data_IF_138985744345
#
_entry.id   IF_138985744345
#
_cell.length_a   1.000
_cell.length_b   1.000
_cell.length_c   1.000
_cell.angle_alpha   90.00
_cell.angle_beta   90.00
_cell.angle_gamma   90.00
#
_symmetry.space_group_name_H-M   'P 1'
#
loop_
_entity.id
_entity.type
_entity.pdbx_description
1 polymer ?
#
# COMPACT_ATOMS: atom_id res chain seq x y z
N UNK A 1 10.57 -14.08 -0.88
CA UNK A 1 10.31 -13.21 0.19
C UNK A 1 11.42 -12.11 0.70
N UNK A 2 11.80 -10.91 0.96
CA UNK A 2 12.96 -10.43 1.25
C UNK A 2 12.71 -9.83 2.93
N UNK A 3 12.09 -9.95 3.47
CA UNK A 3 11.75 -9.26 4.68
C UNK A 3 11.30 -10.83 5.60
N UNK A 4 11.48 -10.75 6.99
CA UNK A 4 11.04 -11.20 7.98
C UNK A 4 10.00 -10.99 9.11
N UNK A 5 9.39 -11.59 10.02
CA UNK A 5 8.48 -11.35 11.22
C UNK A 5 9.85 -10.09 12.22
N UNK A 6 9.17 -9.35 12.54
CA UNK A 6 9.93 -8.53 13.48
C UNK A 6 10.71 -7.11 12.55
N UNK A 7 10.83 -7.50 10.97
CA UNK A 7 11.71 -6.10 10.41
C UNK A 7 10.74 -4.99 10.21
N UNK A 8 11.58 -4.39 9.96
CA UNK A 8 10.89 -3.02 9.56
C UNK A 8 10.62 -2.71 8.34
N UNK A 9 9.67 -2.24 7.77
CA UNK A 9 9.68 -1.94 6.21
C UNK A 9 9.13 -0.18 5.88
N UNK A 10 9.50 0.13 5.18
CA UNK A 10 9.32 1.88 4.82
C UNK A 10 7.83 1.25 3.57
N UNK A 11 7.39 2.70 3.78
CA UNK A 11 6.53 2.71 2.37
C UNK A 11 7.39 2.41 0.89
N UNK A 12 6.88 1.87 -0.11
CA UNK A 12 7.45 1.14 -1.34
C UNK A 12 8.33 0.48 -1.55
N UNK A 13 8.81 -0.11 0.16
CA UNK A 13 10.26 -1.21 0.04
C UNK A 13 9.37 -2.53 -0.57
N UNK A 14 10.53 -2.89 -1.25
CA UNK A 14 10.20 -3.98 -2.17
C UNK A 14 10.43 -5.25 -0.82
N UNK A 15 8.84 -6.06 -0.68
CA UNK A 15 9.16 -6.88 0.66
C UNK A 15 8.88 -8.74 -0.51
N UNK A 16 8.45 -8.79 -1.58
CA UNK A 16 9.00 -10.06 -2.10
C UNK A 16 8.53 -9.62 -3.83
N UNK A 17 9.21 -10.85 -3.77
CA UNK A 17 9.21 -10.79 -5.89
C UNK A 17 8.54 -12.34 -6.40
N UNK A 18 7.86 -11.94 -6.81
CA UNK A 18 7.16 -13.22 -7.52
C UNK A 18 7.77 -13.73 -8.50
N UNK A 19 8.00 -15.04 -9.76
CA UNK A 19 8.73 -15.31 -10.97
C UNK A 19 8.02 -14.85 -12.25
N UNK A 20 9.22 -13.87 -12.80
CA UNK A 20 9.10 -13.04 -13.79
C UNK A 20 8.99 -13.49 -15.40
N UNK A 21 8.59 -14.61 -15.46
CA UNK A 21 8.61 -15.52 -16.53
C UNK A 21 7.68 -14.84 -17.40
N UNK A 22 6.47 -14.89 -16.88
CA UNK A 22 5.34 -14.35 -17.76
C UNK A 22 5.14 -12.80 -18.12
N UNK A 23 5.95 -11.95 -17.31
CA UNK A 23 6.42 -10.65 -17.35
C UNK A 23 7.60 -10.30 -18.27
N UNK A 24 8.62 -11.46 -18.29
CA UNK A 24 9.53 -11.82 -19.19
C UNK A 24 9.12 -11.79 -20.64
N UNK A 25 8.45 -12.58 -20.66
CA UNK A 25 7.59 -12.92 -22.13
C UNK A 25 6.65 -12.12 -22.76
N UNK A 26 6.01 -11.06 -22.02
CA UNK A 26 4.87 -9.85 -22.10
C UNK A 26 6.04 -8.75 -22.82
N UNK A 27 6.98 -8.96 -21.88
CA UNK A 27 8.47 -7.24 -22.73
C UNK A 27 9.13 -7.54 -23.53
N UNK A 28 9.29 -9.14 -23.52
CA UNK A 28 9.64 -9.23 -24.97
C UNK A 28 9.10 -8.88 -26.23
N UNK A 29 8.01 -9.33 -25.92
CA UNK A 29 6.50 -8.83 -26.91
C UNK A 29 6.37 -7.60 -27.38
N UNK A 30 6.52 -6.78 -26.00
CA UNK A 30 6.21 -5.60 -26.23
C UNK A 30 7.70 -4.87 -27.02
N UNK A 31 8.49 -5.33 -26.63
CA UNK A 31 9.89 -4.80 -27.54
C UNK A 31 10.14 -4.97 -28.82
N UNK A 32 9.49 -6.40 -29.63
CA UNK A 32 9.05 -6.81 -30.85
C UNK A 32 8.21 -5.30 -31.24
N UNK A 33 7.20 -5.17 -30.59
CA UNK A 33 6.04 -4.45 -31.39
C UNK A 33 6.20 -3.11 -31.29
N UNK A 34 7.43 -2.59 -30.27
CA UNK A 34 8.15 -1.33 -30.56
C UNK A 34 9.01 -1.09 -31.49
N UNK A 35 9.78 -2.00 -31.76
CA UNK A 35 10.33 -2.39 -32.79
C UNK A 35 9.87 -2.13 -34.25
N UNK A 36 8.94 -3.06 -34.48
CA UNK A 36 7.90 -2.83 -35.75
C UNK A 36 7.42 -1.23 -35.74
N UNK A 37 6.82 -1.03 -34.91
CA UNK A 37 6.31 0.20 -35.06
C UNK A 37 7.62 1.83 -35.87
N UNK A 38 8.62 1.19 -34.88
CA UNK A 38 9.68 1.93 -35.04
C UNK A 38 10.39 2.09 -37.04
N UNK A 39 10.16 0.75 -36.85
CA UNK A 39 10.04 0.19 -38.82
C UNK A 39 8.76 1.05 -39.66
N UNK A 40 7.79 1.09 -39.19
CA UNK A 40 6.57 1.60 -39.60
C UNK A 40 6.34 2.88 -39.52
N UNK A 41 6.99 3.88 -39.07
CA UNK A 41 7.28 4.79 -39.28
C UNK A 41 7.58 6.28 -40.14
N UNK A 42 8.92 5.57 -40.60
CA UNK A 42 9.71 5.90 -41.77
C UNK A 42 8.91 5.98 -43.15
N UNK A 43 8.40 4.35 -43.11
CA UNK A 43 7.48 3.66 -44.09
C UNK A 43 6.16 4.72 -44.50
N UNK A 44 5.92 5.04 -43.00
CA UNK A 44 4.34 6.11 -43.19
C UNK A 44 4.85 7.56 -43.88
N UNK A 45 6.16 7.91 -43.15
CA UNK A 45 6.22 9.30 -43.42
C UNK A 45 6.48 9.69 -45.17
N UNK A 46 6.98 8.01 -45.72
CA UNK A 46 7.16 8.08 -46.98
C UNK A 46 6.17 7.86 -48.20
N UNK A 47 4.79 7.24 -47.11
CA UNK A 47 3.91 7.42 -48.18
C UNK A 47 3.54 6.31 -48.02
N UNK A 48 4.57 5.25 -47.65
CA UNK A 48 4.44 3.52 -48.36
C UNK A 48 3.05 2.82 -47.13
N UNK A 49 2.40 3.10 -46.10
CA UNK A 49 1.63 2.57 -45.66
C UNK A 49 0.08 3.59 -44.55
N UNK A 50 -0.87 3.17 -44.96
CA UNK A 50 -1.85 4.11 -44.43
C UNK A 50 -1.91 4.38 -42.88
N UNK A 51 -2.67 6.10 -42.53
CA UNK A 51 -2.52 5.76 -40.94
C UNK A 51 -3.36 5.27 -40.22
N UNK A 52 -4.23 4.54 -40.97
CA UNK A 52 -5.06 3.40 -40.32
C UNK A 52 -4.19 2.41 -39.41
N UNK A 53 -3.19 1.66 -40.56
CA UNK A 53 -2.29 0.81 -40.21
C UNK A 53 -1.32 1.20 -38.77
N UNK A 54 -0.59 2.45 -39.38
CA UNK A 54 0.12 3.13 -38.29
C UNK A 54 -1.20 3.10 -36.47
N UNK A 55 -1.60 3.69 -36.85
CA UNK A 55 -2.64 3.77 -35.64
C UNK A 55 -3.18 2.40 -34.72
N UNK A 56 -3.36 1.25 -36.04
CA UNK A 56 -3.36 0.38 -35.60
C UNK A 56 -1.91 -0.31 -34.70
N UNK A 57 -1.24 -0.28 -35.26
CA UNK A 57 0.19 -0.50 -34.47
C UNK A 57 0.43 0.39 -33.07
N UNK A 58 0.41 1.62 -33.01
CA UNK A 58 0.52 2.07 -31.86
C UNK A 58 -0.43 2.01 -30.96
N UNK A 59 -1.96 1.68 -31.20
CA UNK A 59 -2.58 1.01 -30.23
C UNK A 59 -2.33 -0.42 -29.82
N UNK A 60 -1.79 -1.43 -30.72
CA UNK A 60 -1.46 -2.48 -30.57
C UNK A 60 -0.11 -2.26 -29.41
N UNK A 61 0.91 -1.63 -29.64
CA UNK A 61 1.79 -1.15 -28.77
C UNK A 61 1.56 -0.65 -27.51
N UNK A 62 0.20 0.08 -27.41
CA UNK A 62 0.50 0.65 -26.21
C UNK A 62 -0.90 -0.19 -24.99
N UNK A 63 -1.46 -1.29 -26.00
CA UNK A 63 -1.98 -2.21 -25.35
C UNK A 63 -1.30 -3.26 -24.54
N UNK A 64 -0.51 -3.98 -25.36
CA UNK A 64 0.61 -4.86 -24.97
C UNK A 64 1.83 -3.88 -23.65
N UNK A 65 1.96 -2.56 -23.95
CA UNK A 65 2.16 -1.81 -22.99
C UNK A 65 1.95 -1.47 -21.17
N UNK A 66 0.46 -1.89 -21.21
CA UNK A 66 -0.07 -1.88 -20.53
C UNK A 66 -0.64 -3.14 -19.64
N UNK A 67 -0.12 -4.62 -20.84
CA UNK A 67 -0.12 -5.67 -19.86
C UNK A 67 1.21 -5.72 -19.20
N UNK A 68 2.45 -5.25 -19.96
CA UNK A 68 3.80 -5.36 -19.35
C UNK A 68 3.59 -4.56 -17.44
N UNK A 69 3.01 -3.01 -17.97
CA UNK A 69 3.09 -2.49 -16.32
C UNK A 69 2.26 -3.27 -15.66
N UNK A 70 1.01 -3.77 -15.95
CA UNK A 70 0.45 -4.84 -14.87
C UNK A 70 0.97 -6.29 -14.16
N UNK A 71 1.70 -6.77 -15.08
CA UNK A 71 2.48 -8.00 -14.43
C UNK A 71 3.64 -7.44 -13.96
N UNK A 72 4.09 -6.42 -14.51
CA UNK A 72 5.49 -5.45 -13.24
C UNK A 72 5.23 -5.45 -11.71
N UNK A 73 3.94 -4.84 -12.29
CA UNK A 73 3.40 -4.65 -10.44
C UNK A 73 2.97 -5.85 -9.59
N UNK A 74 2.54 -7.33 -10.54
CA UNK A 74 2.51 -7.77 -9.86
C UNK A 74 3.79 -8.62 -9.17
N UNK A 75 4.68 -9.06 -9.48
CA UNK A 75 5.70 -9.70 -9.32
C UNK A 75 6.32 -8.93 -8.42
N UNK A 76 6.58 -7.33 -8.03
CA UNK A 76 7.01 -6.89 -7.45
C UNK A 76 6.11 -6.41 -6.14
N UNK A 77 6.05 -7.14 -4.91
CA UNK A 77 5.49 -6.47 -3.91
C UNK A 77 6.00 -5.40 -3.22
N UNK A 78 5.28 -4.45 -3.33
CA UNK A 78 5.60 -3.23 -2.10
C UNK A 78 5.23 -3.21 -0.81
N UNK A 79 5.92 -2.80 0.40
CA UNK A 79 4.65 -2.69 1.48
C UNK A 79 4.17 -1.11 1.35
N UNK A 80 2.43 -0.76 1.09
CA UNK A 80 1.99 0.06 1.24
C UNK A 80 1.98 1.15 2.32
N UNK A 81 2.34 0.62 3.64
CA UNK A 81 2.81 1.29 4.73
C UNK A 81 4.49 0.85 4.79
N UNK A 82 4.50 2.22 5.91
CA UNK A 82 6.02 2.05 6.64
C UNK A 82 5.43 1.00 7.97
N UNK A 83 6.25 0.45 8.47
CA UNK A 83 5.68 -0.04 10.10
C UNK A 83 6.52 -1.60 9.71
N UNK A 84 6.08 -2.74 10.92
CA UNK A 84 6.56 -3.68 11.19
C UNK A 84 6.26 -4.87 10.70
N UNK A 85 6.49 -6.08 10.13
CA UNK A 85 6.00 -6.90 9.68
C UNK A 85 5.69 -8.21 10.30
N UNK A 86 4.30 -8.14 11.06
CA UNK A 86 3.61 -9.17 11.93
C UNK A 86 3.46 -10.60 11.68
N UNK A 87 3.50 -11.30 10.69
CA UNK A 87 3.04 -12.32 10.22
C UNK A 87 3.41 -12.18 8.82
N UNK A 88 4.19 -13.78 8.66
CA UNK A 88 4.87 -13.94 6.83
C UNK A 88 4.35 -15.49 7.27
N UNK A 89 3.01 -15.18 6.00
CA UNK A 89 2.26 -16.56 5.88
C UNK A 89 2.64 -17.34 4.45
N UNK A 90 3.82 -17.05 3.87
CA UNK A 90 4.06 -17.94 3.02
C UNK A 90 5.67 -17.98 2.87
N UNK A 91 6.50 -19.10 2.21
CA UNK A 91 7.97 -19.20 2.03
C UNK A 91 8.64 -18.83 0.75
N UNK A 92 9.47 -18.90 0.57
CA UNK A 92 10.16 -18.75 -0.95
C UNK A 92 9.81 -20.00 -1.29
N UNK A 93 9.06 -20.11 -2.85
CA UNK A 93 8.97 -21.25 -3.47
C UNK A 93 7.29 -21.60 -3.31
N UNK A 94 6.96 -21.08 -2.44
CA UNK A 94 5.01 -21.65 -2.39
C UNK A 94 4.54 -20.84 -3.84
N UNK A 95 3.66 -21.51 -3.93
CA UNK A 95 2.23 -21.12 -4.94
C UNK A 95 1.29 -19.65 -4.32
N UNK A 96 1.10 -18.72 -5.14
CA UNK A 96 0.10 -17.78 -3.99
C UNK A 96 -1.51 -18.32 -4.57
N UNK A 97 -1.77 -18.50 -3.53
CA UNK A 97 -3.13 -18.98 -3.52
C UNK A 97 -4.17 -18.00 -2.52
N UNK A 98 -4.40 -16.87 -2.95
CA UNK A 98 -5.26 -15.79 -2.49
C UNK A 98 -4.91 -15.90 -0.84
N UNK A 99 -3.90 -16.07 -0.22
CA UNK A 99 -3.96 -16.12 1.23
C UNK A 99 -3.02 -14.62 1.08
N UNK A 100 -2.72 -13.85 2.16
CA UNK A 100 -2.49 -12.51 2.68
C UNK A 100 -0.51 -12.98 2.80
N UNK A 101 0.55 -12.58 2.09
CA UNK A 101 1.76 -12.97 2.17
C UNK A 101 2.50 -12.36 3.15
N UNK A 102 2.25 -11.10 3.55
CA UNK A 102 2.47 -10.49 4.56
C UNK A 102 1.94 -9.80 5.59
N UNK A 103 1.99 -9.63 6.83
CA UNK A 103 1.35 -8.47 7.34
C UNK A 103 2.13 -7.80 7.77
N UNK A 104 1.67 -6.35 7.57
CA UNK A 104 2.63 -5.01 8.02
C UNK A 104 1.73 -4.34 8.83
N UNK A 105 2.29 -3.88 10.17
CA UNK A 105 1.08 -3.24 11.22
C UNK A 105 1.80 -1.76 11.11
N UNK A 106 1.37 -0.60 10.74
CA UNK A 106 1.97 0.24 11.26
C UNK A 106 2.24 0.86 13.07
N UNK A 107 3.31 0.65 13.46
CA UNK A 107 3.27 1.23 15.03
C UNK A 107 3.65 2.42 15.08
N UNK A 108 4.19 3.68 14.22
CA UNK A 108 4.08 5.00 14.27
C UNK A 108 3.31 5.85 13.07
N UNK A 109 2.51 6.73 13.15
CA UNK A 109 2.02 7.01 15.06
C UNK A 109 1.25 5.95 15.49
N UNK A 110 1.08 5.45 16.73
CA UNK A 110 0.23 4.32 17.72
C UNK A 110 -1.08 4.77 17.79
N UNK A 111 -2.22 3.96 17.54
CA UNK A 111 -3.84 4.78 18.01
C UNK A 111 -4.51 3.92 18.86
N UNK A 112 -4.80 5.01 19.83
CA UNK A 112 -5.70 4.27 20.86
C UNK A 112 -7.31 4.51 20.44
N UNK A 113 -8.58 4.05 20.19
CA UNK A 113 -9.64 4.08 20.57
C UNK A 113 -10.23 3.74 21.80
N UNK A 114 -11.19 5.46 22.37
CA UNK A 114 -11.34 5.31 23.86
C UNK A 114 -13.12 5.98 23.65
N UNK A 115 -13.58 5.04 24.60
CA UNK A 115 -15.28 5.33 24.49
C UNK A 115 -15.64 6.36 26.16
N UNK A 116 -15.95 7.80 25.39
CA UNK A 116 -15.88 8.80 26.17
C UNK A 116 -17.54 9.23 26.46
N UNK A 117 -18.10 9.05 27.76
CA UNK A 117 -19.23 9.50 28.41
C UNK A 117 -19.87 10.65 27.54
N UNK A 118 -21.41 10.47 27.19
CA UNK A 118 -21.58 11.98 27.00
C UNK A 118 -21.84 13.48 27.13
N UNK A 119 -21.54 12.91 28.70
CA UNK A 119 -21.63 14.35 29.66
C UNK A 119 -20.41 15.33 29.19
N UNK A 120 -19.09 14.32 28.64
CA UNK A 120 -17.86 15.05 28.24
C UNK A 120 -17.51 15.62 26.76
N UNK A 121 -18.65 15.23 25.80
CA UNK A 121 -18.64 15.58 24.43
C UNK A 121 -18.59 17.35 24.63
N UNK A 122 -18.73 18.18 25.03
CA UNK A 122 -18.84 19.85 24.93
C UNK A 122 -17.24 20.22 25.37
N UNK A 123 -16.64 19.34 26.11
CA UNK A 123 -15.62 19.51 26.59
C UNK A 123 -14.28 18.86 25.91
N UNK A 124 -14.63 17.95 24.84
CA UNK A 124 -13.42 17.61 24.11
C UNK A 124 -13.48 17.84 22.68
N UNK A 125 -12.01 18.49 22.15
CA UNK A 125 -11.90 18.92 21.15
C UNK A 125 -10.54 17.94 20.20
N UNK A 126 -10.81 18.45 19.09
CA UNK A 126 -9.84 17.97 18.33
C UNK A 126 -8.31 19.04 18.56
N UNK A 127 -7.71 17.83 18.88
CA UNK A 127 -5.83 18.11 18.95
C UNK A 127 -6.25 18.28 20.78
N UNK A 128 -6.64 17.85 21.07
CA UNK A 128 -6.98 18.25 22.49
C UNK A 128 -5.64 17.40 23.08
N UNK A 129 -4.43 17.68 23.77
CA UNK A 129 -3.51 16.75 24.32
C UNK A 129 -4.54 15.70 25.44
N UNK A 130 -3.76 14.49 25.82
CA UNK A 130 -4.60 13.51 26.09
C UNK A 130 -3.10 12.53 26.74
N UNK A 131 -3.08 12.65 28.63
CA UNK A 131 -1.67 11.98 29.18
C UNK A 131 -2.46 10.24 28.93
N UNK A 132 -1.77 9.74 28.98
CA UNK A 132 -1.96 8.37 29.06
C UNK A 132 -0.91 7.58 30.10
N UNK A 133 -1.25 6.72 30.49
CA UNK A 133 -0.78 6.07 31.44
C UNK A 133 -1.29 4.37 31.06
N UNK A 134 0.07 3.22 31.28
CA UNK A 134 -0.81 2.05 31.29
C UNK A 134 -0.24 1.15 32.84
N UNK A 135 -0.22 -0.11 33.04
CA UNK A 135 -0.53 -0.67 34.16
C UNK A 135 1.18 -1.29 33.47
N UNK A 136 1.63 -1.57 32.59
CA UNK A 136 2.61 -2.48 32.07
C UNK A 136 3.74 -1.48 32.33
N UNK A 137 3.85 0.12 32.25
CA UNK A 137 4.90 1.07 32.29
C UNK A 137 3.84 1.63 33.14
N UNK A 138 3.80 1.70 34.46
CA UNK A 138 3.46 2.48 35.49
C UNK A 138 4.04 3.88 35.70
N UNK A 139 5.25 4.19 35.28
CA UNK A 139 5.77 5.16 35.64
C UNK A 139 6.37 5.91 34.51
N UNK A 140 5.50 5.43 33.48
CA UNK A 140 5.93 6.27 31.99
C UNK A 140 4.54 6.75 31.46
N UNK A 141 4.93 8.22 31.12
CA UNK A 141 3.46 9.25 30.40
C UNK A 141 3.89 9.30 29.59
N UNK A 142 2.47 8.89 28.50
CA UNK A 142 2.37 8.68 26.78
C UNK A 142 1.66 10.04 26.83
N UNK A 143 2.33 10.63 26.23
CA UNK A 143 1.62 12.32 25.20
C UNK A 143 0.93 12.28 23.95
N UNK A 144 -0.37 11.69 24.00
CA UNK A 144 -1.26 11.91 23.22
C UNK A 144 -1.38 12.87 22.48
N UNK A 145 -2.66 13.00 21.48
CA UNK A 145 -3.43 14.18 20.58
C UNK A 145 -4.68 13.51 20.17
N UNK A 146 -6.49 13.86 20.42
CA UNK A 146 -7.35 13.80 19.70
C UNK A 146 -6.90 14.07 18.45
N UNK A 147 -6.94 12.99 17.44
CA UNK A 147 -7.26 12.97 16.08
C UNK A 147 -8.48 12.75 15.40
N UNK A 148 -9.69 12.27 15.97
CA UNK A 148 -10.62 12.30 15.40
C UNK A 148 -11.77 12.12 16.63
N UNK A 149 -13.38 12.43 16.12
CA UNK A 149 -14.05 12.57 17.64
C UNK A 149 -15.47 12.11 16.19
N UNK A 150 -15.31 10.59 16.70
CA UNK A 150 -16.75 10.19 16.01
C UNK A 150 -18.08 10.58 16.10
N UNK A 151 -18.65 10.83 15.25
CA UNK A 151 -19.58 11.55 15.15
C UNK A 151 -21.31 11.16 15.65
N UNK A 152 -20.95 9.70 15.85
CA UNK A 152 -21.86 8.54 16.15
C UNK A 152 -21.93 8.52 18.07
N UNK A 153 -22.91 8.31 18.74
CA UNK A 153 -23.28 7.96 19.67
C UNK A 153 -23.66 6.63 20.08
N UNK A 154 -23.13 5.79 20.51
CA UNK A 154 -23.84 4.67 21.12
C UNK A 154 -24.73 4.78 21.94
N UNK A 155 -26.07 4.26 21.81
CA UNK A 155 -27.34 5.17 22.74
C UNK A 155 -27.43 3.88 23.90
N UNK A 156 -26.66 2.62 23.97
CA UNK A 156 -27.06 1.72 25.37
C UNK A 156 -25.98 2.14 26.19
N UNK A 157 -24.51 2.26 25.43
CA UNK A 157 -23.88 3.15 26.56
C UNK A 157 -23.68 4.32 27.00
N UNK A 158 -24.25 5.32 26.38
CA UNK A 158 -24.18 6.79 25.99
C UNK A 158 -22.73 7.09 26.12
N UNK A 159 -22.25 6.62 25.11
CA UNK A 159 -20.82 7.16 25.00
C UNK A 159 -20.64 7.49 23.35
N UNK A 160 -19.70 8.61 23.51
CA UNK A 160 -18.61 8.53 22.28
C UNK A 160 -17.43 7.94 21.69
N UNK A 161 -17.00 7.72 20.67
CA UNK A 161 -15.70 7.14 20.37
C UNK A 161 -14.80 8.31 19.83
N UNK A 162 -13.54 8.41 20.73
CA UNK A 162 -12.30 8.99 20.34
C UNK A 162 -11.41 8.36 19.73
N UNK A 163 -10.68 8.89 18.44
CA UNK A 163 -9.25 8.38 18.10
C UNK A 163 -8.16 9.15 18.58
N UNK A 164 -7.46 8.84 19.92
CA UNK A 164 -6.15 9.23 20.18
C UNK A 164 -4.93 8.67 19.48
N UNK A 165 -4.12 9.53 18.88
CA UNK A 165 -3.05 9.42 18.32
C UNK A 165 -1.50 9.91 19.03
N UNK A 166 -0.78 9.28 19.20
CA UNK A 166 0.44 8.81 20.37
C UNK A 166 1.91 8.69 19.48
N UNK A 167 2.98 9.79 18.85
CA UNK A 167 3.82 9.13 18.43
C UNK A 167 4.49 8.09 19.16
N UNK A 168 5.09 7.28 18.24
CA UNK A 168 5.75 5.81 19.03
C UNK A 168 7.43 6.67 18.10
N UNK A 169 8.24 6.96 18.84
CA UNK A 169 9.51 7.45 17.99
C UNK A 169 10.42 6.28 18.55
N UNK A 170 10.07 6.11 19.72
CA UNK A 170 11.45 5.04 20.41
C UNK A 170 11.38 3.93 20.06
N UNK A 171 10.64 3.24 18.75
CA UNK A 171 11.34 2.09 18.03
C UNK A 171 11.21 2.24 16.32
#
# INVERSE_FOLDING_TARGET
ILVDVSDYVSKGQLVAAMDPIQYNQANTQLLNLEADLARMTPVFEAGGISEQQLDAMKTQVAVQRDVVANLKKNIELRSPISGVVTARNAEAGDMFANMPILQVMQINPLKITASISEKYFSKVKLNMPVEIATEVLPDEKFTGKVSLIYPAMDAATRTFTVEITIPNAGN
#
